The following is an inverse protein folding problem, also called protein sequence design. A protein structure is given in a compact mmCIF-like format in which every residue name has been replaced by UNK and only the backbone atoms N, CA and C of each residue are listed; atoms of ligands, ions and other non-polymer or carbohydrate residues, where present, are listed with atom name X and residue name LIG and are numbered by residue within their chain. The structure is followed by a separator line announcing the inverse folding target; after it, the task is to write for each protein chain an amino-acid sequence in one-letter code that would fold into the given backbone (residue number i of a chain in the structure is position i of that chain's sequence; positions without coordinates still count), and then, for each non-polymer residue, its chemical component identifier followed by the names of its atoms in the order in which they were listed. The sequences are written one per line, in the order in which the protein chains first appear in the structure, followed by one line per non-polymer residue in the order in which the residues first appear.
data_IF_023371085337
#
_entry.id   IF_023371085337
#
_cell.length_a   1.000
_cell.length_b   1.000
_cell.length_c   1.000
_cell.angle_alpha   90.00
_cell.angle_beta   90.00
_cell.angle_gamma   90.00
#
_symmetry.space_group_name_H-M   'P 1'
#
loop_
_entity.id
_entity.type
_entity.pdbx_description
1 polymer ?
#
# COMPACT_ATOMS: atom_id res chain seq x y z
N UNK A 1 16.55 22.47 -18.35
CA UNK A 1 17.13 21.08 -18.46
C UNK A 1 15.90 20.95 -17.23
N UNK A 2 15.74 20.78 -16.07
CA UNK A 2 14.31 20.35 -15.52
C UNK A 2 13.12 20.47 -15.95
N UNK A 3 12.37 21.07 -16.85
CA UNK A 3 11.56 22.01 -17.56
C UNK A 3 11.12 20.59 -18.46
N UNK A 4 12.26 20.18 -19.67
CA UNK A 4 12.55 20.12 -20.15
C UNK A 4 12.08 18.42 -20.38
N UNK A 5 12.63 17.44 -18.69
CA UNK A 5 12.22 16.30 -18.08
C UNK A 5 11.20 16.31 -17.72
N UNK A 6 10.64 17.21 -17.38
CA UNK A 6 9.30 16.95 -16.87
C UNK A 6 8.00 17.19 -17.61
N UNK A 7 8.91 17.90 -18.85
CA UNK A 7 7.87 17.93 -20.06
C UNK A 7 7.71 16.53 -21.02
N UNK A 8 9.01 15.90 -20.92
CA UNK A 8 9.27 14.60 -21.46
C UNK A 8 8.20 13.37 -20.50
N UNK A 9 8.41 13.87 -19.12
CA UNK A 9 7.83 13.15 -18.30
C UNK A 9 6.27 12.71 -18.74
N UNK A 10 5.88 14.29 -18.73
CA UNK A 10 4.17 14.19 -19.08
C UNK A 10 3.69 13.58 -19.99
N UNK A 11 4.60 13.48 -21.59
CA UNK A 11 4.19 12.80 -22.78
C UNK A 11 4.69 11.74 -22.59
N UNK A 12 5.47 11.27 -21.58
CA UNK A 12 5.41 9.43 -21.29
C UNK A 12 3.88 9.19 -20.71
N UNK A 13 3.63 9.87 -19.74
CA UNK A 13 2.08 9.48 -18.96
C UNK A 13 1.09 9.36 -19.91
N UNK A 14 0.93 11.01 -20.76
CA UNK A 14 0.18 10.71 -21.34
C UNK A 14 -0.35 10.26 -22.40
N UNK A 15 1.10 9.83 -23.59
CA UNK A 15 0.86 8.53 -24.02
C UNK A 15 0.76 6.67 -23.87
N UNK A 16 1.35 7.07 -22.64
CA UNK A 16 0.91 5.34 -21.66
C UNK A 16 -0.64 5.56 -21.34
N UNK A 17 -1.45 6.12 -20.95
CA UNK A 17 -2.83 6.43 -20.71
C UNK A 17 -3.75 6.16 -22.55
N UNK A 18 -2.94 7.23 -23.31
CA UNK A 18 -3.87 6.51 -24.56
C UNK A 18 -3.49 4.93 -25.07
N UNK A 19 -2.52 4.56 -24.79
CA UNK A 19 -2.37 2.93 -25.32
C UNK A 19 -3.02 2.13 -23.93
N UNK A 20 -3.17 2.48 -22.82
CA UNK A 20 -3.80 1.70 -22.34
C UNK A 20 -5.84 2.14 -22.78
N UNK A 21 -5.89 3.16 -23.13
CA UNK A 21 -7.27 3.39 -23.41
C UNK A 21 -7.77 2.75 -25.05
N UNK A 22 -6.44 2.65 -26.02
CA UNK A 22 -6.33 1.56 -27.03
C UNK A 22 -6.64 0.31 -26.98
N UNK A 23 -6.10 -0.49 -25.63
CA UNK A 23 -6.23 -1.88 -25.47
C UNK A 23 -4.63 -2.19 -25.33
N UNK A 24 -3.90 -1.59 -25.55
CA UNK A 24 -2.06 -2.12 -25.92
C UNK A 24 -1.40 -2.84 -24.55
N UNK A 25 -1.44 -3.98 -25.37
CA UNK A 25 -1.16 -5.27 -24.47
C UNK A 25 0.16 -4.89 -23.49
N UNK A 26 0.85 -4.19 -24.01
CA UNK A 26 2.26 -3.73 -23.38
C UNK A 26 2.49 -2.72 -22.54
N UNK A 27 1.01 -2.06 -22.61
CA UNK A 27 0.89 -0.74 -21.45
C UNK A 27 -0.03 -1.53 -20.65
N UNK A 28 -0.90 -2.73 -20.60
CA UNK A 28 -1.40 -3.33 -19.25
C UNK A 28 -0.38 -3.99 -19.25
N UNK A 29 0.51 -4.66 -19.64
CA UNK A 29 1.74 -5.57 -18.96
C UNK A 29 2.49 -4.59 -18.01
N UNK A 30 2.96 -3.57 -18.49
CA UNK A 30 3.83 -2.89 -17.37
C UNK A 30 3.06 -2.42 -16.14
N UNK A 31 2.32 -2.28 -16.56
CA UNK A 31 1.19 -1.63 -15.21
C UNK A 31 1.16 -2.40 -14.13
N UNK A 32 0.64 -3.83 -14.42
CA UNK A 32 0.53 -5.53 -13.80
C UNK A 32 2.01 -5.74 -12.83
N UNK A 33 2.99 -5.34 -13.53
CA UNK A 33 4.63 -5.62 -13.31
C UNK A 33 4.73 -4.83 -12.11
N UNK A 34 4.77 -3.46 -12.37
CA UNK A 34 4.71 -2.48 -11.75
C UNK A 34 4.02 -2.46 -10.25
N UNK A 35 2.42 -2.97 -10.46
CA UNK A 35 1.69 -3.75 -9.16
C UNK A 35 2.15 -4.44 -8.42
N UNK A 36 2.52 -5.64 -9.46
CA UNK A 36 3.28 -6.61 -8.36
C UNK A 36 4.18 -6.19 -7.84
N UNK A 37 5.24 -5.82 -8.36
CA UNK A 37 6.58 -5.19 -7.72
C UNK A 37 6.49 -4.74 -6.84
N UNK A 38 5.30 -3.31 -6.56
CA UNK A 38 3.99 -2.50 -5.43
C UNK A 38 3.95 -3.64 -4.31
N UNK A 39 3.20 -4.69 -4.95
CA UNK A 39 2.58 -5.32 -3.49
C UNK A 39 3.76 -6.11 -3.14
N UNK A 40 4.43 -6.51 -3.45
CA UNK A 40 5.87 -7.51 -2.94
C UNK A 40 6.98 -6.58 -2.33
N UNK A 41 6.82 -4.67 -2.27
CA UNK A 41 7.70 -4.28 -1.91
C UNK A 41 8.90 -4.42 -2.22
N UNK A 42 9.32 -4.28 -3.56
CA UNK A 42 10.11 -4.58 -4.36
C UNK A 42 10.21 -3.53 -4.90
N UNK A 43 11.54 -2.36 -4.19
CA UNK A 43 11.31 -0.80 -4.43
C UNK A 43 12.55 -0.54 -5.85
N UNK A 44 13.60 -1.25 -5.63
CA UNK A 44 14.47 -1.10 -6.70
C UNK A 44 13.60 -1.43 -8.34
N UNK A 45 12.78 -2.80 -8.28
CA UNK A 45 11.74 -2.78 -9.64
C UNK A 45 10.66 -1.87 -9.56
N UNK A 46 10.12 -1.21 -9.03
CA UNK A 46 9.04 -0.12 -8.84
C UNK A 46 9.20 0.89 -9.72
N UNK A 47 10.80 1.80 -8.75
CA UNK A 47 11.43 2.45 -9.76
C UNK A 47 11.82 2.44 -10.89
N UNK A 48 12.53 1.46 -11.36
CA UNK A 48 12.92 1.09 -12.81
C UNK A 48 11.58 1.00 -13.89
N UNK A 49 10.56 0.12 -13.12
CA UNK A 49 9.04 0.54 -13.87
C UNK A 49 8.32 1.53 -14.00
N UNK A 50 8.80 2.58 -13.46
CA UNK A 50 8.56 3.99 -13.05
C UNK A 50 8.90 5.02 -14.45
N UNK A 51 7.85 5.80 -14.49
CA UNK A 51 8.58 6.97 -15.39
C UNK A 51 9.36 7.97 -15.68
N UNK A 52 9.81 7.86 -14.28
CA UNK A 52 10.76 8.74 -13.60
C UNK A 52 11.35 8.18 -12.51
N UNK A 53 12.22 6.97 -12.22
CA UNK A 53 13.32 5.92 -11.73
C UNK A 53 13.62 7.15 -10.43
N UNK A 54 14.46 8.01 -10.81
CA UNK A 54 15.27 8.74 -10.00
C UNK A 54 14.13 9.55 -9.00
N UNK A 55 13.16 10.53 -9.85
CA UNK A 55 12.52 11.10 -8.68
C UNK A 55 11.52 10.20 -7.96
N UNK A 56 11.17 8.77 -8.19
CA UNK A 56 10.42 8.55 -7.53
C UNK A 56 11.35 7.58 -6.40
N UNK A 57 12.31 7.11 -6.81
CA UNK A 57 13.71 7.18 -5.56
C UNK A 57 14.03 8.19 -4.73
N UNK A 58 14.26 8.79 -4.80
CA UNK A 58 14.11 10.76 -4.68
C UNK A 58 13.39 11.22 -3.50
N UNK A 59 12.07 10.78 -3.91
CA UNK A 59 10.91 10.88 -2.80
C UNK A 59 11.02 9.75 -1.77
N UNK A 60 10.82 8.69 -2.26
CA UNK A 60 11.32 7.35 -1.43
C UNK A 60 11.88 7.44 -0.04
N UNK A 61 13.56 7.88 -0.99
CA UNK A 61 14.16 7.95 0.23
C UNK A 61 14.30 9.05 1.24
N UNK A 62 13.33 10.12 0.77
CA UNK A 62 13.15 11.49 1.81
C UNK A 62 12.43 11.04 3.16
N UNK A 63 11.09 10.29 2.89
CA UNK A 63 10.61 9.25 3.62
C UNK A 63 11.13 8.12 4.84
N UNK A 64 12.14 7.72 3.94
CA UNK A 64 12.83 6.66 5.11
C UNK A 64 14.31 6.92 4.92
N UNK A 65 14.68 7.70 5.85
CA UNK A 65 16.27 8.55 6.14
C UNK A 65 17.00 7.46 6.69
N UNK A 66 16.55 6.18 6.84
CA UNK A 66 17.64 4.74 7.39
C UNK A 66 18.16 3.88 6.50
N UNK A 67 19.12 3.68 6.22
CA UNK A 67 19.40 3.45 4.75
C UNK A 67 18.92 1.48 5.01
N UNK A 68 18.75 1.08 6.11
CA UNK A 68 17.67 -0.10 6.73
C UNK A 68 16.58 -0.30 6.25
N UNK A 69 15.51 0.49 6.28
CA UNK A 69 14.72 1.12 6.12
C UNK A 69 14.01 1.22 4.63
N UNK A 70 15.11 1.58 3.75
CA UNK A 70 15.09 2.16 2.01
C UNK A 70 14.37 0.47 1.27
N UNK A 71 14.94 -0.56 1.74
CA UNK A 71 14.91 -1.92 0.91
C UNK A 71 13.97 -3.12 1.68
N UNK A 72 13.69 -2.21 3.09
CA UNK A 72 12.31 -3.09 4.10
C UNK A 72 10.99 -3.08 3.27
N UNK A 73 10.84 -4.45 3.49
CA UNK A 73 8.98 -4.95 3.49
C UNK A 73 8.19 -3.63 4.03
N UNK A 74 8.29 -2.28 3.79
CA UNK A 74 7.93 -1.45 4.35
C UNK A 74 7.26 -0.27 3.24
N UNK A 75 6.24 0.28 3.71
CA UNK A 75 5.89 1.43 2.74
C UNK A 75 5.19 2.64 4.07
N UNK A 76 5.79 4.06 3.59
CA UNK A 76 5.56 5.16 4.91
C UNK A 76 4.18 5.78 4.51
N UNK A 77 3.96 5.44 3.02
CA UNK A 77 1.97 6.11 2.73
C UNK A 77 1.38 6.24 3.41
N UNK A 78 0.71 4.64 3.81
CA UNK A 78 -0.37 4.79 4.66
C UNK A 78 -0.32 4.38 5.95
N UNK A 79 0.79 4.32 6.09
CA UNK A 79 1.41 4.11 7.88
C UNK A 79 0.99 2.30 7.94
N UNK A 80 1.60 1.64 8.82
CA UNK A 80 1.49 0.37 9.37
C UNK A 80 0.08 -0.80 9.15
N UNK A 81 -0.76 0.33 10.17
CA UNK A 81 -1.98 -0.82 10.33
C UNK A 81 -3.55 0.31 9.50
N UNK A 82 -2.56 0.79 7.85
CA UNK A 82 -3.68 1.10 7.54
C UNK A 82 -3.54 0.74 5.69
N UNK A 83 -2.21 0.32 5.71
CA UNK A 83 -1.93 -0.19 4.09
C UNK A 83 -2.76 -1.21 3.81
N UNK A 84 -3.48 -1.52 2.34
CA UNK A 84 -4.18 -2.12 2.02
C UNK A 84 -3.60 -3.62 1.71
N UNK A 85 -2.36 -3.40 0.92
CA UNK A 85 -1.60 -4.58 0.69
C UNK A 85 -1.30 -5.02 1.81
N UNK A 86 -0.70 -4.63 3.05
CA UNK A 86 -0.28 -5.36 4.36
C UNK A 86 -1.68 -5.75 4.48
N UNK A 87 -2.60 -5.25 4.63
CA UNK A 87 -3.83 -6.21 5.40
C UNK A 87 -4.50 -7.32 4.71
N UNK A 88 -4.27 -6.84 3.35
CA UNK A 88 -4.77 -8.07 1.98
C UNK A 88 -3.55 -9.42 2.24
N UNK A 89 -2.37 -9.34 2.47
CA UNK A 89 -1.48 -9.93 3.37
C UNK A 89 -1.80 -10.94 4.63
N UNK A 90 -1.61 -10.20 5.29
CA UNK A 90 -2.25 -10.51 6.33
C UNK A 90 -3.59 -11.48 6.60
N UNK A 91 -4.46 -11.08 5.87
CA UNK A 91 -5.44 -11.92 5.43
C UNK A 91 -5.16 -13.14 4.62
N UNK A 92 -4.02 -13.65 4.18
CA UNK A 92 -3.42 -14.56 3.58
C UNK A 92 -3.03 -15.31 4.08
N UNK A 93 -2.00 -14.68 5.08
CA UNK A 93 -1.16 -15.31 6.32
C UNK A 93 -2.17 -15.99 7.21
N UNK A 94 -3.34 -15.33 7.74
CA UNK A 94 -4.41 -15.93 8.49
C UNK A 94 -5.11 -16.86 7.78
N UNK A 95 -5.60 -16.80 6.68
CA UNK A 95 -5.99 -17.80 5.72
C UNK A 95 -5.51 -19.07 6.00
N UNK A 96 -3.68 -19.11 5.42
CA UNK A 96 -2.75 -20.19 5.25
C UNK A 96 -2.90 -21.01 6.60
N UNK A 97 -2.31 -20.43 7.53
CA UNK A 97 -2.77 -20.51 9.13
C UNK A 97 -3.91 -21.31 9.69
N UNK A 98 -5.30 -20.86 9.32
CA UNK A 98 -6.30 -21.37 9.52
C UNK A 98 -6.74 -22.52 8.34
N UNK A 99 -6.00 -23.20 7.24
CA UNK A 99 -5.98 -23.63 5.92
C UNK A 99 -7.70 -23.77 5.41
N UNK A 100 -8.00 -21.89 4.89
CA UNK A 100 -9.26 -21.80 4.85
C UNK A 100 -8.92 -21.24 3.51
N UNK A 101 -10.14 -20.55 2.69
CA UNK A 101 -9.68 -20.26 1.48
C UNK A 101 -10.13 -18.31 2.22
N UNK A 102 -9.22 -17.84 1.47
CA UNK A 102 -8.64 -16.29 1.94
C UNK A 102 -10.36 -15.38 1.74
N UNK A 103 -11.10 -16.00 0.95
CA UNK A 103 -12.76 -14.78 1.16
C UNK A 103 -13.43 -15.50 2.16
N UNK A 104 -13.24 -16.41 2.65
CA UNK A 104 -13.57 -17.56 4.16
C UNK A 104 -13.06 -16.65 5.39
N UNK A 105 -11.59 -16.59 5.05
CA UNK A 105 -10.58 -16.04 6.38
C UNK A 105 -11.31 -14.52 6.51
N UNK A 106 -11.81 -13.57 5.79
CA UNK A 106 -12.09 -12.40 5.97
C UNK A 106 -13.13 -12.41 6.98
N UNK A 107 -14.67 -13.12 6.45
CA UNK A 107 -15.43 -13.30 7.18
C UNK A 107 -15.52 -13.97 8.74
N UNK A 108 -14.65 -14.91 8.72
CA UNK A 108 -14.44 -16.08 9.86
C UNK A 108 -13.28 -14.58 11.01
N UNK A 109 -12.43 -13.89 10.53
CA UNK A 109 -11.44 -13.07 11.22
C UNK A 109 -12.32 -11.91 11.80
N UNK A 110 -13.32 -11.02 10.97
CA UNK A 110 -13.84 -9.86 11.36
C UNK A 110 -15.17 -10.43 12.49
N UNK A 111 -15.76 -11.74 12.44
CA UNK A 111 -16.65 -12.33 13.48
C UNK A 111 -15.98 -12.51 14.75
N UNK A 112 -14.69 -13.08 14.74
CA UNK A 112 -13.83 -13.42 15.67
C UNK A 112 -13.23 -12.31 16.36
N UNK A 113 -12.97 -11.07 15.92
CA UNK A 113 -12.58 -9.84 16.07
C UNK A 113 -13.87 -8.76 16.64
N UNK A 114 -14.62 -8.96 16.06
CA UNK A 114 -16.32 -8.86 16.53
C UNK A 114 -16.55 -8.73 18.13
N UNK A 115 -16.22 -10.46 18.14
CA UNK A 115 -16.30 -11.07 19.40
C UNK A 115 -15.60 -10.69 20.37
N UNK A 116 -14.44 -10.59 19.99
CA UNK A 116 -13.41 -9.72 20.64
C UNK A 116 -13.74 -8.50 21.23
N UNK A 117 -14.12 -7.67 20.06
CA UNK A 117 -14.11 -6.01 20.84
C UNK A 117 -15.35 -6.09 21.63
N UNK A 118 -16.56 -7.00 21.74
CA UNK A 118 -17.65 -6.96 22.53
C UNK A 118 -17.35 -7.16 23.77
N UNK A 119 -16.33 -8.45 23.74
CA UNK A 119 -15.83 -8.94 25.13
C UNK A 119 -15.09 -7.84 25.97
N UNK A 120 -14.35 -7.03 25.44
CA UNK A 120 -13.30 -5.97 25.88
C UNK A 120 -14.09 -4.83 26.19
N UNK A 121 -15.70 -4.68 26.11
CA UNK A 121 -16.56 -3.93 26.35
C UNK A 121 -17.11 -2.55 25.14
N UNK A 122 -17.06 -2.93 24.20
CA UNK A 122 -16.87 -2.15 22.65
C UNK A 122 -16.60 -1.05 22.98
N UNK A 123 -15.12 -0.42 23.33
CA UNK A 123 -14.62 0.93 23.71
C UNK A 123 -13.64 0.95 22.43
N UNK A 124 -13.10 1.68 21.45
CA UNK A 124 -11.98 1.92 20.71
C UNK A 124 -11.11 1.94 21.38
N UNK A 125 -11.15 3.10 22.38
CA UNK A 125 -9.87 3.93 23.05
C UNK A 125 -9.93 2.99 24.43
N UNK A 126 -8.87 2.31 24.09
CA UNK A 126 -8.15 1.81 25.67
C UNK A 126 -7.10 2.58 25.96
N UNK A 127 -7.46 3.58 26.96
CA UNK A 127 -6.71 4.87 27.35
C UNK A 127 -6.98 5.48 28.10
N UNK A 128 -6.20 6.10 29.27
CA UNK A 128 -6.98 7.59 29.59
C UNK A 128 -6.91 8.59 28.48
N UNK A 129 -7.80 8.66 28.04
CA UNK A 129 -8.24 10.21 27.62
C UNK A 129 -7.93 11.35 28.72
N UNK A 130 -7.49 12.44 28.29
CA UNK A 130 -7.19 13.66 28.76
C UNK A 130 -8.51 13.94 29.14
N UNK A 131 -8.46 14.37 30.76
CA UNK A 131 -9.64 15.33 31.47
C UNK A 131 -10.39 16.59 30.41
N UNK A 132 -11.71 16.12 29.48
CA UNK A 132 -11.68 17.18 29.04
C UNK A 132 -12.20 16.89 27.37
N UNK A 133 -12.05 14.99 26.64
CA UNK A 133 -12.63 14.45 25.75
C UNK A 133 -13.89 13.85 25.82
N UNK A 134 -14.40 13.98 27.27
CA UNK A 134 -15.68 13.10 27.33
C UNK A 134 -17.28 13.56 27.08
N UNK A 135 -16.88 15.25 26.81
CA UNK A 135 -18.35 15.63 26.27
C UNK A 135 -18.86 16.34 25.06
N UNK A 136 -18.31 15.04 24.32
CA UNK A 136 -19.32 15.09 23.31
C UNK A 136 -19.72 14.11 22.51
N UNK A 137 -20.99 13.57 23.17
CA UNK A 137 -22.08 12.59 22.56
C UNK A 137 -23.24 13.57 22.58
#
# INVERSE_FOLDING_TARGET
KQDVKEGVITYKLAAHAADLAKGHPAAQYRDNALSKARFEFRWEDQFNLGLDPEKAKEFHDETLPAEGAKLAHFCSMCGPHFCSMKITQDVRDYANTQNIEAEKALAVGMSEKAKEFVATGSEIYHGNLPEGAKEHH
#
